data_IF_180423242940
#
_entry.id   IF_180423242940
#
_cell.length_a   1.000
_cell.length_b   1.000
_cell.length_c   1.000
_cell.angle_alpha   90.00
_cell.angle_beta   90.00
_cell.angle_gamma   90.00
#
_symmetry.space_group_name_H-M   'P 1'
#
loop_
_entity.id
_entity.type
_entity.pdbx_description
1 polymer ?
#
# COMPACT_ATOMS: atom_id res chain seq x y z
N UNK A 1 1.86 -20.60 -14.92
CA UNK A 1 0.11 -20.51 -14.92
C UNK A 1 -0.32 -19.72 -13.99
N UNK A 2 -0.78 -18.35 -13.94
CA UNK A 2 -1.05 -17.41 -12.89
C UNK A 2 -2.83 -17.47 -12.87
N UNK A 3 -2.56 -18.43 -11.57
CA UNK A 3 -4.05 -19.09 -11.38
C UNK A 3 -5.12 -17.98 -10.58
N UNK A 4 -4.50 -17.32 -9.97
CA UNK A 4 -5.46 -16.00 -9.52
C UNK A 4 -5.65 -14.48 -10.22
N UNK A 5 -5.04 -14.50 -11.17
CA UNK A 5 -4.99 -13.19 -12.19
C UNK A 5 -4.51 -12.75 -11.88
N UNK A 6 -5.20 -11.27 -12.52
CA UNK A 6 -4.45 -10.15 -12.37
C UNK A 6 -5.14 -9.41 -11.51
N UNK A 7 -5.15 -8.07 -10.09
CA UNK A 7 -6.05 -7.30 -9.33
C UNK A 7 -5.54 -5.87 -9.43
N UNK A 8 -6.46 -5.36 -9.10
CA UNK A 8 -6.43 -3.57 -9.08
C UNK A 8 -5.73 -3.27 -7.52
N UNK A 9 -6.35 -3.76 -6.79
CA UNK A 9 -5.94 -3.74 -5.07
C UNK A 9 -5.36 -5.03 -4.37
N UNK A 10 -4.12 -4.59 -3.65
CA UNK A 10 -3.33 -5.89 -3.52
C UNK A 10 -2.89 -5.31 -2.39
N UNK A 11 -3.11 -5.86 -0.79
CA UNK A 11 -2.91 -5.73 0.35
C UNK A 11 -1.67 -6.93 0.38
N UNK A 12 -0.59 -6.19 1.43
CA UNK A 12 1.03 -6.38 1.17
C UNK A 12 1.06 -7.63 2.19
N UNK A 13 1.09 -8.82 2.17
CA UNK A 13 1.77 -9.33 2.98
C UNK A 13 2.37 -9.32 4.18
N UNK A 14 1.81 -9.74 5.12
CA UNK A 14 3.24 -9.64 6.75
C UNK A 14 3.05 -8.35 6.88
N UNK A 15 1.98 -7.45 6.52
CA UNK A 15 2.26 -6.16 6.95
C UNK A 15 3.75 -5.51 6.05
N UNK A 16 4.28 -5.93 5.15
CA UNK A 16 5.76 -5.79 4.62
C UNK A 16 6.44 -5.92 5.28
N UNK A 17 6.57 -6.87 5.71
CA UNK A 17 7.97 -7.17 7.01
C UNK A 17 8.79 -7.54 5.99
N UNK A 18 10.18 -8.15 6.47
CA UNK A 18 11.10 -9.12 6.04
C UNK A 18 10.58 -10.18 5.45
N UNK A 19 11.01 -10.43 3.63
CA UNK A 19 10.86 -11.75 3.13
C UNK A 19 8.70 -11.51 2.61
N UNK A 20 8.30 -10.51 3.03
CA UNK A 20 7.03 -10.68 3.04
C UNK A 20 6.16 -10.46 1.63
N UNK A 21 6.64 -9.76 1.00
CA UNK A 21 6.60 -9.51 -0.53
C UNK A 21 7.61 -10.32 -1.29
N UNK A 22 7.46 -10.89 -2.66
CA UNK A 22 8.03 -12.14 -3.34
C UNK A 22 7.98 -11.74 -4.44
N UNK A 23 8.62 -11.16 -5.73
CA UNK A 23 8.32 -11.00 -7.28
C UNK A 23 7.73 -11.89 -7.72
N UNK A 24 7.76 -13.41 -7.18
CA UNK A 24 6.93 -14.76 -7.81
C UNK A 24 5.15 -14.30 -8.02
N UNK A 25 4.77 -13.67 -6.36
CA UNK A 25 3.33 -13.77 -5.83
C UNK A 25 2.96 -12.34 -6.68
N UNK A 26 3.69 -11.06 -6.16
CA UNK A 26 3.78 -9.85 -6.01
C UNK A 26 3.24 -9.18 -7.79
N UNK A 27 4.10 -9.74 -8.63
CA UNK A 27 4.30 -9.39 -10.07
C UNK A 27 3.31 -10.05 -10.65
N UNK A 28 2.82 -11.57 -10.56
CA UNK A 28 1.71 -12.20 -10.95
C UNK A 28 0.89 -11.44 -10.81
N UNK A 29 0.52 -11.02 -9.51
CA UNK A 29 -0.87 -10.34 -9.52
C UNK A 29 -0.76 -9.07 -10.29
N UNK A 30 0.28 -8.13 -10.18
CA UNK A 30 0.28 -7.04 -11.46
C UNK A 30 -0.89 -5.94 -11.16
N UNK A 31 -0.51 -5.71 -9.20
CA UNK A 31 -1.58 -4.43 -8.82
C UNK A 31 -1.25 -3.36 -9.31
N UNK A 32 -2.66 -2.70 -9.49
CA UNK A 32 -2.40 -1.20 -9.56
C UNK A 32 -1.83 -0.28 -8.66
N UNK A 33 -2.61 -0.92 -7.22
CA UNK A 33 -2.45 -0.19 -6.24
C UNK A 33 -2.03 -1.42 -4.97
N UNK A 34 -0.98 -0.67 -4.07
CA UNK A 34 -0.46 -1.70 -2.89
C UNK A 34 -1.24 -0.92 -2.31
N UNK A 35 -1.68 -1.70 -0.64
CA UNK A 35 -2.06 -0.84 1.00
C UNK A 35 -0.96 -2.04 1.78
N UNK A 36 0.02 -0.95 2.45
CA UNK A 36 0.38 -2.31 3.62
C UNK A 36 -0.52 -1.77 4.72
N UNK A 37 -0.57 -2.20 5.52
CA UNK A 37 -1.07 -2.24 6.85
C UNK A 37 -0.40 -2.65 8.38
N UNK A 38 0.68 -1.72 7.81
CA UNK A 38 2.30 -1.99 8.86
C UNK A 38 1.65 -1.22 9.99
N UNK A 39 2.60 -1.03 11.15
CA UNK A 39 2.43 -0.46 12.14
C UNK A 39 3.61 0.43 12.12
N UNK A 40 3.92 1.62 13.12
CA UNK A 40 5.06 2.64 13.11
C UNK A 40 6.08 1.77 13.38
N UNK A 41 6.34 0.54 14.21
CA UNK A 41 7.60 -0.44 14.31
C UNK A 41 7.29 -1.47 13.81
N UNK A 42 6.41 -1.63 13.42
CA UNK A 42 5.54 -3.48 12.47
C UNK A 42 5.76 -3.67 11.26
N UNK A 43 6.54 -3.98 10.16
CA UNK A 43 6.31 -4.19 8.84
C UNK A 43 7.02 -2.65 8.28
N UNK A 44 6.56 -2.96 6.71
CA UNK A 44 6.96 -1.56 5.88
C UNK A 44 8.37 -1.51 5.84
N UNK A 45 9.01 -2.81 5.90
CA UNK A 45 10.72 -3.39 5.01
C UNK A 45 11.16 -2.49 3.91
N UNK A 46 12.55 -2.03 3.69
CA UNK A 46 12.30 -1.78 2.55
C UNK A 46 12.61 -2.66 1.65
N UNK A 47 13.27 -4.12 1.94
CA UNK A 47 13.29 -5.19 1.02
C UNK A 47 11.57 -5.49 0.52
N UNK A 48 10.91 -5.78 0.91
CA UNK A 48 9.64 -5.80 0.98
C UNK A 48 8.78 -4.94 -0.43
N UNK A 49 9.22 -3.70 0.36
CA UNK A 49 8.64 -2.56 -0.40
C UNK A 49 9.30 -1.87 -1.79
N UNK A 50 10.60 -2.11 -1.75
CA UNK A 50 11.30 -2.56 -2.96
C UNK A 50 10.68 -3.71 -4.22
N UNK A 51 10.57 -5.11 -3.79
CA UNK A 51 9.72 -5.54 -4.18
C UNK A 51 8.57 -5.22 -5.05
N UNK A 52 7.70 -4.79 -4.04
CA UNK A 52 6.15 -4.03 -4.75
C UNK A 52 6.51 -2.67 -5.34
N UNK A 53 7.43 -1.81 -5.18
CA UNK A 53 7.56 -1.02 -6.29
C UNK A 53 7.66 -1.37 -7.52
N UNK A 54 8.97 -2.20 -7.73
CA UNK A 54 9.39 -2.93 -9.11
C UNK A 54 8.41 -3.48 -9.89
N UNK A 55 7.36 -3.98 -9.30
CA UNK A 55 5.99 -4.53 -9.89
C UNK A 55 5.48 -3.88 -11.37
N UNK A 56 5.52 -4.37 -12.25
CA UNK A 56 5.14 -3.82 -13.35
C UNK A 56 3.80 -3.43 -13.09
N UNK A 57 3.47 -1.77 -13.51
CA UNK A 57 2.25 -1.48 -14.09
C UNK A 57 1.54 -0.92 -12.64
N UNK A 58 2.61 -0.96 -10.95
CA UNK A 58 1.92 -0.40 -9.88
C UNK A 58 2.06 1.26 -9.77
N UNK A 59 0.78 1.82 -9.40
CA UNK A 59 0.56 3.45 -9.47
C UNK A 59 1.34 4.19 -7.77
N UNK A 60 0.88 3.21 -7.11
CA UNK A 60 1.28 3.71 -5.50
C UNK A 60 1.31 2.63 -4.28
N UNK A 61 2.15 3.27 -3.24
CA UNK A 61 1.64 2.23 -2.14
C UNK A 61 1.28 2.92 -1.40
N UNK A 62 0.20 2.37 -0.74
CA UNK A 62 -0.53 3.48 0.31
C UNK A 62 -0.38 2.65 1.38
N UNK A 63 0.35 3.20 2.81
CA UNK A 63 0.94 2.72 3.87
C UNK A 63 -0.22 3.59 5.14
N UNK A 64 -0.59 2.66 5.65
CA UNK A 64 -1.17 2.86 7.69
C UNK A 64 -0.27 3.46 8.08
N UNK A 65 0.91 3.01 8.32
CA UNK A 65 1.65 4.29 9.29
C UNK A 65 3.08 4.29 8.19
N UNK A 66 3.88 5.57 9.03
CA UNK A 66 5.26 6.12 8.31
C UNK A 66 5.74 4.38 9.17
N UNK A 67 6.83 3.90 8.64
CA UNK A 67 7.61 2.95 9.57
C UNK A 67 8.67 3.63 9.84
N UNK A 68 8.83 3.42 11.37
CA UNK A 68 10.22 4.60 11.91
C UNK A 68 11.44 4.20 11.91
N UNK A 69 11.35 2.85 11.73
CA UNK A 69 12.47 1.99 11.62
C UNK A 69 13.39 2.45 10.36
N UNK A 70 12.75 2.62 9.18
CA UNK A 70 13.03 3.02 7.72
C UNK A 70 13.27 3.91 7.42
N UNK A 71 14.18 4.32 6.24
CA UNK A 71 14.63 5.30 5.97
C UNK A 71 13.84 5.93 5.59
N UNK A 72 13.32 7.80 5.35
CA UNK A 72 12.13 8.50 4.34
C UNK A 72 12.07 7.94 3.32
N UNK A 73 13.22 7.63 2.66
CA UNK A 73 13.34 7.48 1.31
C UNK A 73 12.69 5.97 0.95
N UNK A 74 12.32 5.28 2.20
CA UNK A 74 11.90 3.82 1.87
C UNK A 74 10.44 3.57 2.55
N UNK A 75 10.01 4.69 1.99
CA UNK A 75 8.35 5.33 2.41
C UNK A 75 8.08 5.72 1.37
N UNK A 76 6.72 5.46 1.00
CA UNK A 76 5.71 6.29 0.28
C UNK A 76 5.90 7.47 0.50
N UNK A 77 5.20 8.07 -0.39
CA UNK A 77 5.07 10.11 -0.05
C UNK A 77 3.90 10.19 1.23
N UNK A 78 4.59 11.16 1.65
CA UNK A 78 3.74 11.22 3.28
C UNK A 78 2.20 12.05 2.85
N UNK A 79 1.26 11.94 1.84
CA UNK A 79 0.12 11.75 1.51
C UNK A 79 -0.39 11.05 1.40
N UNK A 80 0.14 9.47 0.94
CA UNK A 80 -0.47 8.25 1.33
C UNK A 80 -0.11 7.49 1.92
N UNK A 81 0.37 8.26 3.51
CA UNK A 81 0.36 7.72 4.70
C UNK A 81 -0.61 8.35 5.10
N UNK A 82 -1.08 7.18 6.09
CA UNK A 82 -2.45 7.67 7.00
C UNK A 82 -2.25 8.35 8.52
N UNK A 83 -1.02 7.79 8.74
CA UNK A 83 -0.44 7.96 10.31
C UNK A 83 1.11 8.28 10.39
N UNK A 84 1.49 9.27 11.12
CA UNK A 84 3.01 9.78 10.62
C UNK A 84 3.83 9.89 11.97
N UNK A 85 3.17 9.39 13.00
CA UNK A 85 3.41 9.24 14.41
C UNK A 85 3.95 7.78 14.88
N UNK A 86 4.81 7.64 16.25
CA UNK A 86 4.93 6.72 16.74
C UNK A 86 3.14 6.23 17.54
N UNK A 87 3.57 4.88 17.95
CA UNK A 87 2.20 4.31 18.26
C UNK A 87 1.76 4.94 19.40
N UNK A 88 2.47 5.57 20.08
CA UNK A 88 1.59 6.57 21.78
C UNK A 88 1.01 7.37 21.35
N UNK A 89 1.47 8.49 20.01
CA UNK A 89 0.85 9.75 19.53
C UNK A 89 -0.26 9.44 18.53
N UNK A 90 -0.14 8.14 18.17
CA UNK A 90 -1.25 7.98 16.79
C UNK A 90 -2.62 8.34 17.39
N UNK A 91 -3.68 8.86 16.63
CA UNK A 91 -4.71 9.39 16.66
C UNK A 91 -5.61 7.91 15.81
N UNK A 92 -4.65 7.10 14.73
CA UNK A 92 -5.67 6.47 14.15
C UNK A 92 -6.47 6.58 12.89
N UNK A 93 -5.45 7.59 11.98
CA UNK A 93 -6.46 7.29 10.83
C UNK A 93 -6.38 6.25 9.78
N UNK A 94 -7.60 6.01 9.36
CA UNK A 94 -8.00 5.15 7.47
C UNK A 94 -7.39 5.16 6.46
N UNK A 95 -7.00 4.12 5.83
CA UNK A 95 -7.20 4.60 4.48
C UNK A 95 -8.06 3.11 3.36
N UNK A 96 -8.90 4.48 2.88
CA UNK A 96 -10.51 3.61 2.32
C UNK A 96 -9.92 3.50 0.59
N UNK A 97 -10.19 2.43 0.50
CA UNK A 97 -11.20 2.33 -0.94
C UNK A 97 -12.67 2.17 -1.00
N UNK A 98 -13.05 3.00 -2.16
CA UNK A 98 -14.66 3.00 -2.39
C UNK A 98 -14.69 2.89 -4.15
N UNK A 99 -14.89 1.62 -4.26
CA UNK A 99 -15.60 1.33 -5.52
C UNK A 99 -16.77 2.01 -6.26
N UNK A 100 -16.56 2.71 -7.11
CA UNK A 100 -18.22 2.86 -8.11
C UNK A 100 -18.93 1.66 -8.13
N UNK A 101 -20.55 1.96 -8.48
CA UNK A 101 -21.65 1.08 -8.67
C UNK A 101 -21.11 0.37 -9.65
N UNK A 102 -20.79 0.56 -10.91
CA UNK A 102 -20.46 -0.25 -12.41
C UNK A 102 -19.20 -0.58 -12.12
N UNK A 103 -18.34 -0.65 -11.42
CA UNK A 103 -17.43 -1.18 -10.92
C UNK A 103 -16.25 -0.64 -11.71
N UNK A 104 -16.16 0.00 -12.72
CA UNK A 104 -15.32 0.63 -13.25
C UNK A 104 -14.09 1.50 -13.28
N UNK A 105 -14.33 1.90 -11.86
CA UNK A 105 -13.16 3.64 -11.63
C UNK A 105 -13.45 3.14 -9.59
N UNK A 106 -12.14 3.70 -9.13
CA UNK A 106 -12.44 3.29 -7.81
C UNK A 106 -11.72 4.52 -7.36
N UNK A 107 -11.64 5.10 -5.97
CA UNK A 107 -10.85 6.15 -5.53
C UNK A 107 -10.08 5.37 -4.01
N UNK A 108 -9.20 5.75 -3.70
CA UNK A 108 -8.65 5.59 -2.68
C UNK A 108 -8.63 7.12 -1.81
N UNK A 109 -8.77 7.33 -0.62
CA UNK A 109 -8.93 8.17 0.15
C UNK A 109 -7.72 7.78 1.52
N UNK A 110 -7.05 8.63 2.14
CA UNK A 110 -6.43 9.17 2.60
C UNK A 110 -7.23 10.28 4.14
N UNK A 111 -7.59 8.92 5.39
CA UNK A 111 -8.29 9.84 6.44
C UNK A 111 -8.06 11.10 7.16
N UNK A 112 -6.60 11.02 7.19
CA UNK A 112 -5.56 12.21 7.87
C UNK A 112 -6.01 13.54 7.05
N UNK A 113 -5.68 13.30 5.53
CA UNK A 113 -5.68 14.83 5.04
C UNK A 113 -6.72 15.12 3.91
N UNK A 114 -7.45 14.05 3.99
CA UNK A 114 -8.33 13.53 2.57
C UNK A 114 -8.29 13.94 1.58
N UNK A 115 -6.58 13.94 0.94
CA UNK A 115 -5.96 13.46 -0.26
C UNK A 115 -6.99 11.97 -0.53
N UNK A 116 -7.32 11.95 -2.21
CA UNK A 116 -7.86 11.54 -2.86
C UNK A 116 -7.60 11.22 -4.16
N UNK A 117 -7.05 9.76 -4.63
CA UNK A 117 -6.59 9.41 -5.77
C UNK A 117 -8.26 8.57 -6.60
N UNK A 118 -7.86 8.58 -7.53
CA UNK A 118 -8.80 8.25 -8.53
C UNK A 118 -8.13 6.88 -9.38
N UNK A 119 -8.51 6.05 -9.59
CA UNK A 119 -8.19 4.45 -10.57
C UNK A 119 -9.37 3.76 -10.90
N UNK A 120 -8.45 3.51 -12.52
CA UNK A 120 -9.30 3.08 -13.51
C UNK A 120 -9.45 1.06 -12.87
N UNK A 121 -10.07 0.52 -12.84
CA UNK A 121 -10.37 -0.79 -12.60
C UNK A 121 -9.88 -1.41 -14.03
N UNK A 122 -8.96 -2.71 -14.18
CA UNK A 122 -8.31 -3.86 -15.48
C UNK A 122 -9.39 -4.84 -15.90
#
# INVERSE_FOLDING_TARGET
>A
ENRLGVVDLYQVPHHGGGGAARPELTWALQPTVAVSNNGPRKGGSPESYAVVRDTPGIADIWQVHRAMAADAADNTDPQLIANLTEEDDCVGHWIKATVQPDGRSWTMTNGRTGYSRNYLSK
#
